data_IF_075174076934
#
_entry.id   IF_075174076934
#
_cell.length_a   1.000
_cell.length_b   1.000
_cell.length_c   1.000
_cell.angle_alpha   90.00
_cell.angle_beta   90.00
_cell.angle_gamma   90.00
#
_symmetry.space_group_name_H-M   'P 1'
#
loop_
_entity.id
_entity.type
_entity.pdbx_description
1 polymer ?
#
# COMPACT_ATOMS: atom_id res chain seq x y z
N UNK A 1 -15.21 5.55 45.28
CA UNK A 1 -15.44 4.89 44.46
C UNK A 1 -14.33 3.65 43.23
N UNK A 2 -15.51 3.08 42.82
CA UNK A 2 -15.00 1.95 42.21
C UNK A 2 -14.41 2.35 40.40
N UNK A 3 -15.14 2.99 40.10
CA UNK A 3 -14.72 3.70 38.79
C UNK A 3 -15.06 5.12 38.67
N UNK A 4 -14.02 5.83 39.07
CA UNK A 4 -14.40 7.62 39.18
C UNK A 4 -14.83 8.37 38.14
N UNK A 5 -14.45 8.05 36.93
CA UNK A 5 -15.01 8.85 35.77
C UNK A 5 -15.86 8.09 34.87
N UNK A 6 -15.86 6.79 34.87
CA UNK A 6 -16.89 6.28 34.15
C UNK A 6 -17.57 5.69 33.23
N UNK A 7 -15.85 5.02 32.70
CA UNK A 7 -15.68 4.97 31.63
C UNK A 7 -15.51 3.45 31.34
N UNK A 8 -15.90 2.51 32.57
CA UNK A 8 -16.04 1.31 32.76
C UNK A 8 -14.48 0.48 33.17
N UNK A 9 -13.72 1.16 33.18
CA UNK A 9 -12.18 0.75 33.75
C UNK A 9 -12.55 0.85 35.34
N UNK A 10 -11.85 0.04 36.28
CA UNK A 10 -11.82 0.55 37.44
C UNK A 10 -10.73 1.33 37.99
N UNK A 11 -11.05 2.17 39.08
CA UNK A 11 -9.84 2.64 39.74
C UNK A 11 -8.54 2.02 40.00
N UNK A 12 -8.27 1.05 40.28
CA UNK A 12 -7.65 -0.15 40.67
C UNK A 12 -7.01 -0.58 39.74
N UNK A 13 -6.92 -0.63 38.41
CA UNK A 13 -6.66 -0.98 37.38
C UNK A 13 -5.95 0.51 36.53
N UNK A 14 -6.32 1.56 36.67
CA UNK A 14 -5.94 3.20 36.25
C UNK A 14 -5.05 3.75 37.25
N UNK A 15 -4.65 3.20 38.67
CA UNK A 15 -4.11 3.65 39.57
C UNK A 15 -2.29 3.05 38.87
N UNK A 16 -2.54 2.60 38.74
CA UNK A 16 -1.03 1.71 38.29
C UNK A 16 -0.71 0.82 39.22
N UNK A 17 0.55 0.09 39.52
CA UNK A 17 1.24 -0.77 40.71
C UNK A 17 1.96 -0.41 41.50
N UNK A 18 2.40 1.07 41.10
CA UNK A 18 3.48 1.93 41.58
C UNK A 18 3.12 2.87 43.07
N UNK A 19 3.71 3.95 43.69
CA UNK A 19 3.22 4.70 44.70
C UNK A 19 2.85 5.95 44.28
N UNK A 20 3.39 5.95 43.26
CA UNK A 20 2.07 7.28 41.78
C UNK A 20 1.25 7.09 41.91
N UNK A 21 0.66 8.22 41.45
CA UNK A 21 -0.79 7.48 40.48
C UNK A 21 -0.69 7.79 39.51
N UNK A 22 -0.78 7.04 38.49
CA UNK A 22 -0.53 7.30 36.87
C UNK A 22 -1.37 8.44 36.29
N UNK A 23 -0.70 8.84 35.70
CA UNK A 23 -1.03 10.29 34.63
C UNK A 23 -0.33 10.28 33.35
N UNK A 24 -0.86 9.50 32.14
CA UNK A 24 -0.16 8.57 31.69
C UNK A 24 0.12 9.78 30.07
N UNK A 25 -0.75 10.55 29.84
CA UNK A 25 -0.51 11.86 28.73
C UNK A 25 0.31 12.97 29.69
N UNK A 26 0.07 12.71 30.77
CA UNK A 26 1.06 14.06 31.31
C UNK A 26 0.31 15.61 31.35
N UNK A 27 -1.06 15.57 31.52
CA UNK A 27 -1.84 16.37 31.51
C UNK A 27 -2.41 17.67 32.71
N UNK A 28 -2.18 16.59 33.86
CA UNK A 28 -2.10 16.94 34.94
C UNK A 28 -3.73 16.39 35.61
N UNK A 29 -4.23 15.42 35.10
CA UNK A 29 -5.69 14.41 35.04
C UNK A 29 -4.94 13.53 35.56
N UNK A 30 -5.13 12.60 36.25
CA UNK A 30 -4.71 11.12 36.53
C UNK A 30 -5.57 10.26 35.81
N UNK A 31 -5.00 8.88 35.32
CA UNK A 31 -6.24 8.26 34.29
C UNK A 31 -7.46 7.85 35.27
N UNK A 32 -7.24 7.63 36.60
CA UNK A 32 -8.41 7.14 37.18
C UNK A 32 -9.82 8.02 37.28
N UNK A 33 -9.04 9.75 36.66
CA UNK A 33 -10.32 10.69 36.54
C UNK A 33 -10.00 10.75 35.53
N UNK A 34 -9.65 10.27 34.34
CA UNK A 34 -9.46 11.13 32.93
C UNK A 34 -10.28 10.21 31.69
N UNK A 35 -10.72 10.44 30.78
CA UNK A 35 -11.72 9.75 29.80
C UNK A 35 -10.50 9.29 28.44
N UNK A 36 -9.41 9.77 29.08
CA UNK A 36 -8.65 9.73 27.80
C UNK A 36 -7.00 9.60 28.28
N UNK A 37 -7.00 9.07 28.93
CA UNK A 37 -5.69 8.29 29.81
C UNK A 37 -4.40 8.93 28.67
N UNK A 38 -4.02 8.61 27.60
CA UNK A 38 -3.26 8.91 26.77
C UNK A 38 -2.98 9.76 25.83
N UNK A 39 -4.43 10.53 25.63
CA UNK A 39 -4.99 11.81 25.20
C UNK A 39 -4.56 11.72 23.53
N UNK A 40 -4.78 10.87 23.25
CA UNK A 40 -4.37 10.76 21.64
C UNK A 40 -5.42 10.70 20.77
N UNK A 41 -7.05 11.11 21.53
CA UNK A 41 -8.17 11.29 21.04
C UNK A 41 -9.29 10.17 20.97
N UNK A 42 -9.11 8.80 20.92
CA UNK A 42 -9.63 7.94 21.17
C UNK A 42 -9.75 7.61 22.98
N UNK A 43 -10.89 7.27 23.67
CA UNK A 43 -11.46 7.36 24.84
C UNK A 43 -11.49 6.07 25.64
N UNK A 44 -10.46 6.05 26.76
CA UNK A 44 -10.61 4.74 27.32
C UNK A 44 -11.68 3.53 27.30
N UNK A 45 -13.10 4.26 27.06
CA UNK A 45 -14.10 3.32 27.03
C UNK A 45 -14.29 2.14 25.80
N UNK A 46 -13.77 3.18 24.70
CA UNK A 46 -13.57 2.72 23.50
C UNK A 46 -12.60 1.32 23.67
N UNK A 47 -10.88 1.72 24.03
CA UNK A 47 -9.57 1.04 24.19
C UNK A 47 -9.93 0.09 24.94
N UNK A 48 -10.42 0.10 26.57
CA UNK A 48 -10.52 -0.94 27.35
C UNK A 48 -11.02 -2.70 26.88
N UNK A 49 -11.49 -2.21 25.35
CA UNK A 49 -11.95 -3.76 24.68
C UNK A 49 -13.21 -4.23 25.88
N UNK A 50 -13.89 -5.44 26.09
CA UNK A 50 -14.95 -6.06 26.33
C UNK A 50 -15.03 -5.90 28.10
N UNK A 51 -13.83 -5.91 28.95
CA UNK A 51 -13.96 -6.04 30.10
C UNK A 51 -12.88 -4.81 30.60
N UNK A 52 -13.04 -4.08 30.98
CA UNK A 52 -12.39 -3.10 31.91
C UNK A 52 -11.23 -3.47 33.15
N UNK A 53 -11.72 -4.91 33.66
CA UNK A 53 -11.02 -5.28 34.69
C UNK A 53 -9.59 -6.07 34.49
N UNK A 54 -9.46 -6.07 32.76
CA UNK A 54 -8.90 -6.62 31.98
C UNK A 54 -8.81 -5.86 30.95
N UNK A 55 -8.09 -4.71 30.81
CA UNK A 55 -7.91 -3.94 29.64
C UNK A 55 -7.47 -5.05 28.33
N UNK A 56 -7.70 -4.58 27.08
CA UNK A 56 -6.99 -4.71 25.59
C UNK A 56 -5.35 -4.61 25.69
N UNK A 57 -4.76 -5.20 25.29
CA UNK A 57 -3.26 -4.82 25.01
C UNK A 57 -3.18 -5.73 23.89
N UNK A 58 -3.38 -4.80 22.40
CA UNK A 58 -3.64 -5.77 21.26
C UNK A 58 -2.34 -6.14 20.86
N UNK A 59 -1.04 -5.11 20.82
CA UNK A 59 0.17 -5.91 20.60
C UNK A 59 0.97 -6.97 21.67
N UNK A 60 0.43 -7.02 22.58
CA UNK A 60 1.01 -7.44 23.58
C UNK A 60 2.42 -6.89 24.50
N UNK A 61 2.74 -5.52 24.14
CA UNK A 61 3.81 -5.43 25.07
C UNK A 61 3.94 -5.44 26.38
N UNK A 62 2.51 -5.02 26.95
CA UNK A 62 2.37 -4.78 27.79
C UNK A 62 1.63 -3.64 28.62
N UNK A 63 1.66 -2.79 27.58
CA UNK A 63 0.94 -1.38 28.10
C UNK A 63 -0.93 -2.05 27.39
N UNK A 64 -1.53 -1.38 28.09
CA UNK A 64 -3.09 -1.93 27.98
C UNK A 64 -3.41 -0.79 26.94
N UNK A 65 -3.93 -0.70 25.89
CA UNK A 65 -4.78 0.14 24.88
C UNK A 65 -4.83 1.39 25.11
N UNK A 66 -5.27 1.71 25.86
CA UNK A 66 -6.27 3.11 26.91
C UNK A 66 -4.39 4.15 27.56
N UNK A 67 -3.33 3.22 27.19
CA UNK A 67 -2.63 4.15 27.69
C UNK A 67 -1.57 3.90 26.67
N UNK A 68 -1.94 3.54 25.55
CA UNK A 68 -0.94 3.01 24.41
C UNK A 68 -1.11 4.20 23.05
N UNK A 69 -0.19 5.22 22.64
CA UNK A 69 -0.58 6.09 21.76
C UNK A 69 -0.31 4.83 20.27
N UNK A 70 -0.11 3.72 20.36
CA UNK A 70 -0.01 2.91 19.04
C UNK A 70 -0.30 1.68 19.52
N UNK A 71 -1.79 1.47 18.99
CA UNK A 71 -2.06 0.33 20.25
C UNK A 71 -2.10 -1.89 19.40
N UNK A 72 -1.49 -1.01 18.53
CA UNK A 72 -0.93 -2.65 17.49
C UNK A 72 0.28 -2.62 16.70
N UNK A 73 0.70 -1.28 17.16
CA UNK A 73 2.54 -1.07 17.20
C UNK A 73 3.12 -1.21 15.41
N UNK A 74 2.18 -1.20 14.58
CA UNK A 74 2.22 -0.67 13.58
C UNK A 74 3.22 0.53 13.12
N UNK A 75 3.48 1.60 14.01
CA UNK A 75 3.80 2.97 13.92
C UNK A 75 3.39 3.99 13.23
N UNK A 76 2.21 3.67 13.11
CA UNK A 76 1.30 5.09 13.07
C UNK A 76 0.44 4.85 14.19
N UNK A 77 0.58 6.55 14.66
CA UNK A 77 -0.17 6.72 16.06
C UNK A 77 -1.75 6.60 15.89
N UNK A 78 -2.69 5.92 16.78
CA UNK A 78 -3.99 5.95 17.56
C UNK A 78 -4.90 7.25 16.74
N UNK A 79 -4.24 8.01 16.85
CA UNK A 79 -4.80 9.55 16.58
C UNK A 79 -4.93 9.53 15.15
N UNK A 80 -3.96 9.24 14.38
CA UNK A 80 -4.00 9.26 13.21
C UNK A 80 -4.65 8.56 12.49
N UNK A 81 -5.18 7.39 12.69
CA UNK A 81 -5.82 5.82 12.60
C UNK A 81 -7.20 5.80 12.65
N UNK A 82 -7.38 6.61 13.99
CA UNK A 82 -8.91 6.70 14.40
C UNK A 82 -9.62 5.32 14.23
N UNK A 83 -11.06 5.53 14.85
CA UNK A 83 -11.77 4.48 15.29
C UNK A 83 -12.41 3.69 13.55
N UNK A 84 -12.33 4.10 12.67
CA UNK A 84 -12.95 3.45 11.66
C UNK A 84 -12.30 2.06 11.07
N UNK A 85 -13.23 1.50 10.55
CA UNK A 85 -12.83 0.09 10.19
C UNK A 85 -13.30 0.10 8.17
N UNK A 86 -11.67 0.40 7.86
CA UNK A 86 -11.55 0.53 6.34
C UNK A 86 -12.21 -0.59 5.25
N UNK A 87 -11.43 -1.56 5.64
CA UNK A 87 -11.66 -2.69 4.85
C UNK A 87 -12.98 -3.49 5.60
N UNK A 88 -13.52 -3.32 6.61
CA UNK A 88 -14.53 -4.06 7.66
C UNK A 88 -14.85 -5.28 7.36
N UNK A 89 -13.94 -5.58 7.90
CA UNK A 89 -12.90 -6.53 8.89
C UNK A 89 -13.79 -7.25 10.18
N UNK A 90 -13.73 -6.18 11.00
CA UNK A 90 -14.87 -6.10 11.93
C UNK A 90 -13.46 -5.20 13.32
N UNK A 91 -12.23 -4.83 12.62
CA UNK A 91 -11.26 -4.47 13.32
C UNK A 91 -11.43 -3.05 12.47
N UNK A 92 -10.88 -2.04 13.95
CA UNK A 92 -10.87 -0.87 13.59
C UNK A 92 -9.23 -0.31 13.60
N UNK A 93 -8.77 0.59 12.65
CA UNK A 93 -7.70 1.00 12.27
C UNK A 93 -6.71 0.89 13.69
N UNK A 94 -6.84 1.58 14.21
CA UNK A 94 -6.17 1.67 15.17
C UNK A 94 -5.66 0.52 15.87
N UNK A 95 -6.07 -0.82 15.56
CA UNK A 95 -5.40 -1.74 15.96
C UNK A 95 -5.58 -2.85 15.20
N UNK A 96 -5.78 -2.51 14.07
CA UNK A 96 -5.48 -3.24 12.46
C UNK A 96 -4.00 -2.77 11.63
N UNK A 97 -3.41 -3.92 11.45
CA UNK A 97 -1.53 -3.58 10.93
C UNK A 97 -1.71 -3.91 9.33
N UNK A 98 -3.59 -3.97 8.75
CA UNK A 98 -3.39 -3.52 7.49
C UNK A 98 -4.53 -3.08 6.65
N UNK A 99 -4.95 -1.87 7.35
CA UNK A 99 -5.86 -1.60 7.68
C UNK A 99 -7.48 -1.29 6.32
N UNK A 100 -6.82 -1.20 4.71
CA UNK A 100 -7.48 -1.46 3.61
C UNK A 100 -7.83 -3.11 3.68
N UNK A 101 -6.60 -4.03 3.85
CA UNK A 101 -7.09 -4.78 3.53
C UNK A 101 -6.64 -5.88 2.35
N UNK A 102 -5.60 -5.01 1.89
CA UNK A 102 -4.93 -5.31 0.45
C UNK A 102 -3.68 -6.43 0.41
N UNK A 103 -3.59 -6.87 1.67
CA UNK A 103 -2.08 -7.28 1.88
C UNK A 103 -0.52 -6.75 2.25
N UNK A 104 -0.91 -5.73 1.83
CA UNK A 104 0.48 -4.72 2.26
C UNK A 104 0.17 -4.63 3.53
N UNK A 105 1.14 -4.00 5.15
CA UNK A 105 1.00 -3.86 6.30
C UNK A 105 1.11 -2.16 6.32
N UNK A 106 0.39 -1.87 6.67
CA UNK A 106 0.01 -0.37 7.09
C UNK A 106 1.47 -0.01 7.44
N UNK A 107 2.57 -0.34 8.19
CA UNK A 107 3.94 -0.67 8.45
C UNK A 107 4.76 0.00 7.40
N UNK A 108 4.17 -0.62 6.57
CA UNK A 108 5.12 -0.32 4.91
C UNK A 108 5.16 0.92 4.24
N UNK A 109 3.69 1.13 4.07
CA UNK A 109 2.20 1.91 3.33
C UNK A 109 2.31 3.49 3.94
N UNK A 110 2.86 3.36 5.38
CA UNK A 110 2.98 4.73 6.41
C UNK A 110 3.99 6.02 5.94
N UNK A 111 4.89 4.66 5.07
CA UNK A 111 5.87 6.35 4.71
C UNK A 111 7.27 6.12 5.69
N UNK A 112 7.47 7.83 5.74
CA UNK A 112 8.92 7.63 6.69
C UNK A 112 8.58 8.80 7.91
N UNK A 113 7.33 9.13 7.65
CA UNK A 113 6.34 9.94 8.84
C UNK A 113 5.41 9.52 9.08
N UNK A 114 5.07 9.18 10.04
CA UNK A 114 4.16 8.15 10.39
C UNK A 114 2.44 9.59 10.95
N UNK A 115 3.04 10.98 11.39
CA UNK A 115 2.39 11.71 11.54
C UNK A 115 1.70 11.98 10.10
N UNK A 116 2.03 11.67 9.33
CA UNK A 116 1.62 12.28 7.93
C UNK A 116 1.89 11.21 7.07
N UNK A 117 1.18 10.35 7.16
CA UNK A 117 1.11 9.08 6.11
C UNK A 117 1.48 9.29 4.61
N UNK A 118 2.22 8.80 4.08
CA UNK A 118 2.08 9.15 2.49
C UNK A 118 0.42 8.95 1.80
N UNK A 119 0.63 9.47 0.94
CA UNK A 119 -0.68 9.85 -0.03
C UNK A 119 0.09 9.64 -1.36
N UNK A 120 0.27 8.65 -2.58
CA UNK A 120 1.15 8.62 -3.33
C UNK A 120 0.03 9.22 -4.55
N UNK A 121 -1.10 8.99 -4.93
CA UNK A 121 -1.74 9.67 -6.00
C UNK A 121 -2.71 10.62 -5.65
N UNK A 122 -2.28 11.60 -4.29
CA UNK A 122 -2.93 12.87 -3.69
C UNK A 122 -4.81 12.75 -3.92
N UNK A 123 -4.92 12.03 -3.80
CA UNK A 123 -6.59 11.96 -3.66
C UNK A 123 -7.40 12.23 -2.30
N UNK A 124 -6.58 12.23 -1.73
CA UNK A 124 -6.86 12.40 -0.49
C UNK A 124 -6.94 11.26 0.50
N UNK A 125 -6.76 10.06 0.48
CA UNK A 125 -6.50 8.97 1.14
C UNK A 125 -5.43 8.52 1.70
N UNK A 126 -5.01 8.09 2.34
CA UNK A 126 -3.55 7.25 2.93
C UNK A 126 -3.34 6.47 1.93
N UNK A 127 -1.90 5.81 1.56
CA UNK A 127 -1.36 4.29 1.52
C UNK A 127 -2.27 3.72 1.55
N UNK A 128 -2.03 3.70 3.29
CA UNK A 128 -2.58 2.68 4.42
C UNK A 128 -3.73 2.51 4.26
N UNK A 129 -4.87 3.20 3.65
CA UNK A 129 -5.61 3.06 3.64
C UNK A 129 -6.88 2.96 2.29
N UNK A 130 -5.69 2.88 1.24
CA UNK A 130 -6.18 2.79 -0.04
C UNK A 130 -5.65 2.01 -1.13
N UNK A 131 -6.68 0.87 -1.36
CA UNK A 131 -6.99 -0.46 -2.08
C UNK A 131 -6.19 0.21 -4.10
N UNK A 132 -5.13 1.30 -4.12
CA UNK A 132 -4.79 1.67 -5.85
C UNK A 132 -3.96 2.61 -5.18
N UNK A 133 -3.26 2.48 -4.48
CA UNK A 133 -2.38 3.82 -3.93
C UNK A 133 -1.69 4.79 -4.83
N UNK A 134 -1.29 4.62 -6.15
CA UNK A 134 -0.82 5.28 -7.31
C UNK A 134 -1.63 5.96 -7.73
N UNK A 135 -3.27 5.49 -8.08
CA UNK A 135 -4.37 5.94 -8.46
C UNK A 135 -4.35 5.66 -10.03
N UNK A 136 -3.38 4.21 -10.75
CA UNK A 136 -3.28 3.75 -11.85
C UNK A 136 -4.34 2.71 -12.51
N UNK A 137 -4.84 1.95 -11.74
CA UNK A 137 -6.38 1.49 -11.52
C UNK A 137 -5.76 0.13 -11.42
N UNK A 138 -4.09 -0.77 -11.58
CA UNK A 138 -3.96 -2.18 -10.70
C UNK A 138 -3.57 -1.51 -9.23
N UNK A 139 -4.81 -2.42 -8.53
CA UNK A 139 -4.72 -2.09 -7.28
C UNK A 139 -3.54 -2.79 -6.55
N UNK A 140 -3.35 -2.75 -5.26
CA UNK A 140 -1.98 -2.83 -4.61
C UNK A 140 -1.77 -4.01 -4.22
N UNK A 141 -3.03 -4.75 -3.89
CA UNK A 141 -3.08 -6.44 -3.89
C UNK A 141 -2.35 -7.28 -4.92
N UNK A 142 -2.58 -6.41 -5.95
CA UNK A 142 -1.97 -7.19 -7.30
C UNK A 142 -0.66 -6.50 -7.94
N UNK A 143 -0.03 -5.76 -7.05
CA UNK A 143 1.01 -4.96 -7.62
C UNK A 143 2.19 -5.38 -6.55
N UNK A 144 1.85 -5.32 -5.43
CA UNK A 144 2.41 -5.91 -3.78
C UNK A 144 3.69 -4.79 -3.93
N UNK A 145 4.08 -5.39 -2.90
CA UNK A 145 5.52 -3.78 -2.44
C UNK A 145 6.97 -4.30 -2.86
N UNK A 146 6.72 -4.91 -4.15
CA UNK A 146 8.23 -5.68 -4.85
C UNK A 146 8.28 -4.23 -5.18
N UNK A 147 9.80 -4.07 -5.82
CA UNK A 147 10.75 -3.05 -6.41
C UNK A 147 11.20 -3.59 -7.73
N UNK A 148 10.28 -3.74 -9.05
CA UNK A 148 10.43 -4.69 -10.09
C UNK A 148 11.99 -4.15 -10.76
N UNK A 149 11.52 -2.57 -11.45
CA UNK A 149 12.80 -1.82 -11.64
C UNK A 149 14.21 -1.33 -10.91
N UNK A 150 13.77 -1.57 -10.09
CA UNK A 150 15.25 -1.53 -8.95
C UNK A 150 15.26 0.61 -8.68
N UNK A 151 14.27 1.28 -8.56
CA UNK A 151 14.65 2.32 -8.74
C UNK A 151 14.19 3.08 -7.08
N UNK A 152 13.60 2.39 -6.02
CA UNK A 152 13.44 2.58 -5.07
C UNK A 152 11.84 2.98 -4.52
N UNK A 153 11.16 2.48 -5.76
CA UNK A 153 9.17 2.92 -5.73
C UNK A 153 9.04 1.71 -5.95
N UNK A 154 7.87 1.40 -4.17
CA UNK A 154 7.85 -0.45 -4.87
C UNK A 154 6.86 0.18 -5.99
N UNK A 155 6.54 -1.47 -6.59
CA UNK A 155 5.46 -1.41 -7.72
C UNK A 155 3.79 -0.49 -6.94
N UNK A 156 3.43 -0.71 -6.51
CA UNK A 156 1.92 0.16 -5.80
C UNK A 156 2.20 1.10 -5.35
N UNK A 157 3.13 2.09 -5.95
CA UNK A 157 3.28 3.22 -5.68
C UNK A 157 3.94 3.84 -7.27
N UNK A 158 4.35 2.98 -8.28
CA UNK A 158 5.00 3.11 -9.50
C UNK A 158 4.23 3.33 -10.47
N UNK A 159 4.14 3.87 -11.24
CA UNK A 159 2.95 4.41 -12.23
C UNK A 159 3.74 3.60 -13.85
N UNK A 160 5.20 3.10 -13.41
CA UNK A 160 6.08 2.51 -14.55
C UNK A 160 6.62 1.27 -13.80
N UNK A 161 6.05 0.27 -13.14
CA UNK A 161 6.68 -0.53 -12.78
C UNK A 161 8.00 -1.62 -12.94
N UNK A 162 8.41 -1.87 -14.69
CA UNK A 162 9.57 -2.30 -14.87
C UNK A 162 10.33 -1.50 -15.50
N UNK A 163 9.86 0.17 -15.49
CA UNK A 163 11.08 0.82 -15.97
C UNK A 163 11.41 0.90 -17.44
N UNK A 164 10.96 0.76 -17.98
CA UNK A 164 10.67 0.64 -19.87
C UNK A 164 10.33 2.14 -20.66
N UNK A 165 9.24 2.52 -19.85
CA UNK A 165 8.65 3.82 -20.08
C UNK A 165 7.25 3.65 -20.92
N UNK A 166 7.09 2.74 -20.78
CA UNK A 166 5.34 2.48 -20.97
C UNK A 166 4.52 2.52 -19.59
N UNK A 167 3.83 3.60 -18.97
CA UNK A 167 3.21 3.25 -17.90
C UNK A 167 2.12 1.82 -17.77
N UNK A 168 2.07 1.16 -16.59
CA UNK A 168 1.77 0.26 -16.04
C UNK A 168 -0.03 0.45 -16.49
N UNK A 169 -1.00 1.49 -16.51
CA UNK A 169 -2.34 1.79 -16.99
C UNK A 169 -2.05 1.38 -18.54
N UNK A 170 -1.20 1.42 -18.94
CA UNK A 170 -1.48 1.07 -20.31
C UNK A 170 -1.09 0.10 -20.28
N UNK A 171 -0.02 -0.74 -19.67
CA UNK A 171 0.37 -2.38 -19.94
C UNK A 171 -1.02 -3.35 -19.93
N UNK A 172 -0.97 -2.47 -18.53
CA UNK A 172 -2.06 -3.92 -18.03
C UNK A 172 -1.40 -4.98 -17.32
N UNK A 173 -2.34 -5.78 -16.66
CA UNK A 173 -2.32 -7.17 -15.84
C UNK A 173 -2.12 -8.15 -16.66
N UNK A 174 -2.48 -8.11 -18.18
CA UNK A 174 -2.07 -9.21 -18.84
C UNK A 174 -1.12 -9.94 -19.16
N UNK A 175 -0.93 -11.00 -19.34
CA UNK A 175 0.70 -11.71 -19.73
C UNK A 175 0.51 -12.42 -21.22
N UNK A 176 1.09 -11.47 -21.88
CA UNK A 176 0.93 -11.92 -23.31
C UNK A 176 1.70 -12.81 -23.91
N UNK A 177 3.08 -13.45 -23.76
CA UNK A 177 3.58 -14.24 -24.09
C UNK A 177 3.15 -15.66 -23.69
N UNK A 178 2.92 -15.42 -21.91
CA UNK A 178 2.01 -16.30 -20.85
C UNK A 178 3.40 -16.92 -20.79
N UNK A 179 4.61 -16.24 -20.06
CA UNK A 179 5.33 -16.71 -19.18
C UNK A 179 5.39 -16.68 -17.59
N UNK A 180 4.43 -16.12 -17.29
CA UNK A 180 3.21 -15.91 -16.09
C UNK A 180 4.12 -14.37 -15.39
N UNK A 181 4.86 -13.28 -16.06
CA UNK A 181 5.24 -12.08 -15.85
C UNK A 181 3.77 -10.90 -16.65
N UNK A 182 3.10 -10.19 -15.95
CA UNK A 182 2.32 -9.49 -16.60
C UNK A 182 3.03 -8.47 -17.27
N UNK A 183 2.57 -7.57 -18.41
CA UNK A 183 2.82 -7.24 -18.90
C UNK A 183 3.72 -5.79 -18.38
N UNK A 184 2.81 -5.34 -17.36
CA UNK A 184 3.30 -3.86 -16.81
C UNK A 184 4.24 -4.44 -15.99
N UNK A 185 5.00 -5.07 -15.44
CA UNK A 185 6.35 -5.88 -15.08
C UNK A 185 7.32 -6.58 -15.59
N UNK A 186 7.36 -6.58 -17.01
CA UNK A 186 7.67 -7.47 -18.11
C UNK A 186 8.13 -6.34 -19.00
N UNK A 187 9.46 -6.42 -19.44
CA UNK A 187 10.12 -6.01 -20.71
C UNK A 187 10.61 -5.90 -21.78
N UNK A 188 9.68 -7.64 -21.71
CA UNK A 188 9.43 -7.93 -23.32
C UNK A 188 8.08 -8.45 -23.86
N UNK A 189 6.73 -7.88 -23.79
CA UNK A 189 5.64 -8.39 -22.82
C UNK A 189 4.93 -9.28 -24.38
N UNK A 190 5.68 -9.32 -25.32
CA UNK A 190 5.09 -10.46 -26.29
C UNK A 190 6.45 -11.87 -26.50
N UNK A 191 7.64 -11.29 -26.00
CA UNK A 191 8.42 -12.76 -25.95
C UNK A 191 9.70 -12.90 -27.25
N UNK A 192 9.20 -11.81 -27.83
CA UNK A 192 10.00 -11.81 -29.02
C UNK A 192 11.32 -11.87 -29.22
N UNK A 193 11.98 -11.16 -28.41
CA UNK A 193 13.24 -10.57 -27.76
C UNK A 193 13.81 -9.23 -28.39
N UNK A 194 12.80 -8.31 -28.65
CA UNK A 194 12.78 -6.63 -28.85
C UNK A 194 12.28 -6.63 -27.63
N UNK A 195 12.57 -5.50 -26.88
CA UNK A 195 11.89 -5.06 -25.80
C UNK A 195 11.02 -4.11 -26.07
N UNK A 196 10.06 -3.69 -24.70
CA UNK A 196 8.89 -2.79 -25.13
C UNK A 196 9.30 -1.58 -25.14
N UNK A 197 10.24 -1.13 -24.38
CA UNK A 197 10.98 0.26 -24.23
C UNK A 197 11.23 0.35 -26.13
N UNK A 198 11.69 -0.33 -26.89
CA UNK A 198 12.33 -0.35 -28.27
C UNK A 198 11.28 -0.35 -28.86
N UNK A 199 9.89 -0.96 -28.91
CA UNK A 199 8.61 -1.13 -29.72
C UNK A 199 7.81 -0.22 -29.97
N UNK A 200 7.60 -0.12 -28.43
CA UNK A 200 7.04 1.25 -27.93
C UNK A 200 5.07 1.25 -27.99
N UNK A 201 4.49 1.81 -28.28
CA UNK A 201 3.07 1.53 -27.92
C UNK A 201 2.68 1.82 -29.42
N UNK A 202 2.95 2.67 -30.37
CA UNK A 202 2.59 2.05 -32.02
C UNK A 202 2.03 1.11 -32.04
N UNK A 203 1.35 1.11 -33.26
CA UNK A 203 0.36 -0.13 -33.81
C UNK A 203 0.17 0.22 -35.37
N UNK A 204 1.56 -0.63 -35.67
CA UNK A 204 2.18 -0.45 -37.30
C UNK A 204 1.62 -0.75 -38.35
N UNK A 205 1.29 -1.82 -38.32
CA UNK A 205 -0.10 -2.19 -39.18
C UNK A 205 -1.00 -2.09 -39.26
N UNK A 206 -1.58 -1.71 -38.36
CA UNK A 206 -3.00 -1.13 -37.85
C UNK A 206 -4.57 -2.16 -37.50
N UNK A 207 -3.60 -3.17 -36.65
CA UNK A 207 -4.84 -4.24 -37.24
C UNK A 207 -5.30 -4.17 -35.42
N UNK A 208 -4.92 -3.49 -34.65
CA UNK A 208 -5.42 -3.05 -32.87
C UNK A 208 -4.63 -3.77 -31.89
N UNK A 209 -3.42 -4.04 -32.28
CA UNK A 209 -2.58 -4.32 -31.46
C UNK A 209 -0.86 -3.25 -31.54
N UNK A 210 -0.77 -3.16 -30.01
CA UNK A 210 0.35 -2.33 -30.24
C UNK A 210 1.52 -3.18 -30.41
N UNK A 211 2.46 -2.70 -30.89
CA UNK A 211 3.88 -3.18 -31.56
C UNK A 211 4.52 -3.85 -30.71
N UNK A 212 4.90 -3.44 -28.78
CA UNK A 212 4.92 -4.60 -28.15
C UNK A 212 4.44 -5.44 -27.52
N UNK A 213 3.26 -6.03 -28.18
CA UNK A 213 2.40 -7.10 -27.71
C UNK A 213 2.22 -7.92 -29.33
N UNK A 214 3.04 -7.34 -29.98
CA UNK A 214 2.70 -8.07 -31.74
C UNK A 214 4.04 -8.72 -31.92
N UNK A 215 4.07 -9.69 -32.65
CA UNK A 215 4.85 -10.88 -32.90
C UNK A 215 5.15 -10.61 -34.38
N UNK A 216 4.42 -9.43 -34.90
CA UNK A 216 4.36 -9.37 -36.44
C UNK A 216 3.98 -7.68 -36.72
N UNK A 217 4.84 -6.62 -36.13
CA UNK A 217 4.36 -5.46 -36.15
C UNK A 217 4.16 -4.51 -36.94
N UNK A 218 4.77 -4.95 -38.69
CA UNK A 218 4.42 -4.53 -39.45
C UNK A 218 3.41 -5.15 -40.11
N UNK A 219 3.01 -6.62 -40.40
CA UNK A 219 1.95 -7.47 -40.73
C UNK A 219 2.43 -8.01 -41.89
N UNK A 220 3.61 -7.94 -42.21
CA UNK A 220 3.83 -8.55 -43.43
C UNK A 220 3.77 -10.33 -43.71
N UNK A 221 3.66 -11.17 -42.14
CA UNK A 221 3.83 -12.30 -42.34
C UNK A 221 5.56 -13.21 -41.87
N UNK A 222 6.11 -11.93 -41.27
CA UNK A 222 7.46 -12.73 -40.67
C UNK A 222 7.55 -11.94 -39.23
N UNK A 223 8.06 -12.73 -38.46
CA UNK A 223 8.09 -12.17 -37.31
C UNK A 223 9.24 -10.97 -36.21
N UNK A 224 8.78 -10.50 -35.90
CA UNK A 224 9.42 -9.30 -35.71
C UNK A 224 11.20 -10.05 -34.60
N UNK A 225 10.80 -11.39 -33.91
CA UNK A 225 11.85 -12.36 -33.83
C UNK A 225 13.10 -12.41 -34.85
N UNK A 226 12.29 -12.60 -35.82
CA UNK A 226 13.29 -12.88 -37.23
C UNK A 226 13.96 -11.86 -37.90
N UNK A 227 13.01 -10.63 -37.87
CA UNK A 227 13.72 -9.37 -38.34
C UNK A 227 14.82 -8.85 -37.56
N UNK A 228 14.35 -8.60 -36.13
CA UNK A 228 14.98 -8.06 -35.43
C UNK A 228 15.52 -6.49 -35.61
N UNK A 229 15.56 -5.73 -34.37
CA UNK A 229 16.00 -4.20 -35.01
C UNK A 229 16.83 -3.51 -35.82
N UNK A 230 17.63 -4.20 -36.55
CA UNK A 230 18.47 -4.12 -37.70
C UNK A 230 17.40 -3.18 -38.89
N UNK A 231 18.38 -2.36 -39.35
CA UNK A 231 17.90 -1.52 -40.74
C UNK A 231 18.95 -1.92 -41.84
N UNK A 232 18.38 -2.99 -42.67
CA UNK A 232 18.81 -3.13 -43.40
C UNK A 232 18.95 -2.45 -45.00
N UNK A 233 17.72 -1.63 -44.58
CA UNK A 233 18.28 -1.13 -46.42
C UNK A 233 18.79 0.26 -46.12
N UNK A 234 18.73 0.97 -45.08
CA UNK A 234 18.97 2.20 -44.55
C UNK A 234 18.39 3.16 -44.77
N UNK A 235 17.07 3.01 -44.46
CA UNK A 235 16.24 3.93 -44.97
C UNK A 235 15.83 5.16 -43.34
N UNK A 236 16.24 4.18 -42.61
CA UNK A 236 15.75 4.58 -41.02
C UNK A 236 14.74 3.96 -40.33
N UNK A 237 14.23 3.11 -40.53
CA UNK A 237 13.30 1.86 -40.18
C UNK A 237 14.18 0.42 -39.91
N UNK A 238 13.72 0.05 -38.79
CA UNK A 238 14.27 -1.07 -38.43
C UNK A 238 13.60 -1.80 -39.38
N UNK A 239 14.09 -3.38 -39.56
CA UNK A 239 13.47 -4.53 -40.48
C UNK A 239 12.18 -4.65 -40.11
N UNK A 240 11.92 -5.16 -38.77
CA UNK A 240 10.66 -5.24 -37.92
C UNK A 240 9.58 -4.32 -37.99
N UNK A 241 9.44 -2.70 -38.58
CA UNK A 241 8.69 -2.28 -38.37
C UNK A 241 8.22 -1.72 -40.57
N UNK A 242 9.24 -2.35 -41.63
CA UNK A 242 9.59 -2.00 -43.12
C UNK A 242 9.25 -2.53 -44.08
N UNK A 243 7.92 -3.05 -44.62
CA UNK A 243 7.03 -3.93 -44.79
C UNK A 243 8.00 -4.06 -46.69
#
# INVERSE_FOLDING_TARGET
>A
DTDSDGDGIPDSVERGTGSAIADTDGDGTSDYLDLDSDGDGITDAIEKGPNGATPLDSDNDGIPNFRDVDSDADGIPDSIEGTTDTDTDGTPNYLDTDSDGDGISDSIEKGPNPLSPIDTDLDGTPDYKDLDSDGDGITDAIEGAIDTDGDGVPNYRDLDSDGDGIPDVTEGTTDTDNDNIPNYKDLDSDGDGISDATEGTLDTDGDGTPDYKDLDSDGDGISDAIEGTRDTDGDGTPDYLDL
#
